data_IF_895156605561
#
_entry.id   IF_895156605561
#
_cell.length_a   1.000
_cell.length_b   1.000
_cell.length_c   1.000
_cell.angle_alpha   90.00
_cell.angle_beta   90.00
_cell.angle_gamma   90.00
#
_symmetry.space_group_name_H-M   'P 1'
#
loop_
_entity.id
_entity.type
_entity.pdbx_description
1 polymer ?
#
# COMPACT_ATOMS: atom_id res chain seq x y z
N UNK A 1 -12.72 11.88 3.26
CA UNK A 1 -11.20 11.04 3.29
C UNK A 1 -10.99 11.76 1.48
N UNK A 2 -9.90 12.32 1.84
CA UNK A 2 -9.53 12.22 0.31
C UNK A 2 -8.87 11.01 -0.33
N UNK A 3 -9.09 10.26 -1.54
CA UNK A 3 -8.56 9.56 -1.83
C UNK A 3 -7.02 10.23 -2.97
N UNK A 4 -6.64 9.26 -2.65
CA UNK A 4 -4.79 9.22 -2.96
C UNK A 4 -4.74 8.35 -4.53
N UNK A 5 -4.62 9.23 -5.71
CA UNK A 5 -4.60 8.85 -7.29
C UNK A 5 -3.30 7.87 -6.67
N UNK A 6 -1.86 8.53 -6.54
CA UNK A 6 -0.95 7.76 -6.48
C UNK A 6 -0.84 6.39 -5.97
N UNK A 7 -1.22 6.60 -4.49
CA UNK A 7 -1.37 5.17 -3.61
C UNK A 7 -2.11 4.27 -4.30
N UNK A 8 -3.06 4.71 -4.85
CA UNK A 8 -4.28 3.45 -5.25
C UNK A 8 -3.76 3.02 -6.72
N UNK A 9 -3.42 4.04 -7.58
CA UNK A 9 -2.19 3.25 -8.68
C UNK A 9 -1.26 2.28 -8.49
N UNK A 10 -0.25 2.52 -7.30
CA UNK A 10 0.87 0.94 -7.22
C UNK A 10 0.16 0.28 -6.51
N UNK A 11 -1.03 0.76 -5.55
CA UNK A 11 -1.49 -0.71 -4.90
C UNK A 11 -2.02 -1.69 -6.27
N UNK A 12 -2.90 -0.71 -7.37
CA UNK A 12 -3.51 -1.43 -8.42
C UNK A 12 -2.65 -2.49 -9.34
N UNK A 13 -1.02 -1.67 -9.67
CA UNK A 13 -0.10 -2.58 -10.11
C UNK A 13 0.29 -3.68 -9.30
N UNK A 14 0.72 -3.55 -8.33
CA UNK A 14 1.11 -4.52 -7.02
C UNK A 14 -0.17 -5.86 -6.80
N UNK A 15 -1.48 -5.54 -6.91
CA UNK A 15 -2.43 -6.20 -6.88
C UNK A 15 -2.37 -7.37 -8.24
N UNK A 16 -1.78 -6.71 -9.53
CA UNK A 16 -2.21 -7.65 -10.73
C UNK A 16 -0.37 -8.38 -10.36
N UNK A 17 -0.05 -8.38 -9.46
CA UNK A 17 0.96 -9.74 -9.56
C UNK A 17 0.52 -10.72 -8.63
N UNK A 18 -0.70 -10.52 -8.33
CA UNK A 18 -1.15 -12.03 -7.34
C UNK A 18 0.23 -12.32 -5.78
N UNK A 19 0.91 -11.65 -5.58
CA UNK A 19 1.53 -12.09 -4.64
C UNK A 19 1.51 -10.88 -3.21
N UNK A 20 1.40 -11.90 -2.21
CA UNK A 20 0.99 -10.71 -0.49
C UNK A 20 2.83 -10.53 -0.66
N UNK A 21 2.33 -9.34 0.38
CA UNK A 21 3.60 -8.64 0.87
C UNK A 21 3.35 -8.40 2.14
N UNK A 22 4.59 -8.39 3.26
CA UNK A 22 4.32 -7.89 4.53
C UNK A 22 4.57 -6.36 4.50
N UNK A 23 5.52 -5.74 3.38
CA UNK A 23 5.61 -4.75 3.33
C UNK A 23 6.75 -4.64 1.62
N UNK A 24 6.84 -2.59 1.66
CA UNK A 24 7.51 -2.32 0.29
C UNK A 24 8.71 -2.14 0.20
N UNK A 25 9.43 -2.97 -0.27
CA UNK A 25 11.13 -1.87 -0.96
C UNK A 25 10.92 -0.89 -1.55
N UNK A 26 12.32 0.13 -1.16
CA UNK A 26 11.98 1.47 -2.16
C UNK A 26 12.19 1.02 -3.19
N UNK A 27 12.82 -0.30 -4.03
CA UNK A 27 12.57 -0.21 -5.50
C UNK A 27 11.15 -0.51 -6.10
N UNK A 28 10.28 -0.89 -5.12
CA UNK A 28 8.70 -1.09 -5.89
C UNK A 28 8.12 0.44 -5.66
N UNK A 29 9.04 1.20 -4.87
CA UNK A 29 8.00 2.86 -4.72
C UNK A 29 8.60 4.00 -5.83
N UNK A 30 9.77 3.25 -6.11
CA UNK A 30 10.55 4.14 -7.38
C UNK A 30 9.67 4.83 -8.71
N UNK A 31 9.47 6.33 -8.60
CA UNK A 31 8.60 6.51 -9.64
C UNK A 31 7.70 6.68 -9.62
N UNK A 32 7.07 6.53 -8.10
CA UNK A 32 5.83 7.36 -7.96
C UNK A 32 5.75 8.33 -7.13
N UNK A 33 4.29 9.45 -7.51
CA UNK A 33 4.71 10.35 -6.58
C UNK A 33 3.56 10.03 -5.11
N UNK A 34 4.62 9.69 -4.24
CA UNK A 34 4.71 9.55 -2.67
C UNK A 34 4.89 10.33 -2.06
N UNK A 35 3.85 10.28 -1.12
CA UNK A 35 4.14 11.70 -0.19
C UNK A 35 5.18 10.91 1.11
N UNK A 36 6.25 11.36 2.09
CA UNK A 36 6.44 10.65 2.62
C UNK A 36 5.58 9.54 3.90
N UNK A 37 4.71 9.77 3.98
CA UNK A 37 3.66 8.96 4.96
C UNK A 37 3.32 8.11 4.27
N UNK A 38 2.76 8.07 3.14
CA UNK A 38 2.58 6.67 1.90
C UNK A 38 3.85 5.86 1.71
N UNK A 39 4.78 6.44 1.85
CA UNK A 39 6.04 5.46 1.45
C UNK A 39 6.33 4.74 2.91
N UNK A 40 5.99 5.70 4.41
CA UNK A 40 6.52 4.78 5.33
C UNK A 40 4.86 4.01 5.68
N UNK A 41 3.98 4.16 5.45
CA UNK A 41 2.88 3.44 5.73
C UNK A 41 2.80 1.83 4.93
N UNK A 42 3.43 2.00 3.17
CA UNK A 42 3.31 1.00 2.38
C UNK A 42 4.55 0.21 2.98
N UNK A 43 5.62 0.50 3.30
CA UNK A 43 6.70 0.14 3.46
C UNK A 43 6.74 -0.99 5.09
N UNK A 44 5.92 0.11 6.07
CA UNK A 44 5.35 -0.62 7.10
C UNK A 44 4.60 -1.81 7.33
N UNK A 45 3.79 -1.86 5.84
CA UNK A 45 2.92 -2.33 5.62
C UNK A 45 1.57 -2.21 6.63
N UNK A 46 1.38 -0.94 6.78
CA UNK A 46 0.63 -0.43 7.94
C UNK A 46 -1.09 -0.05 6.84
N UNK A 47 -1.69 -1.79 6.79
CA UNK A 47 -2.70 -1.48 6.66
C UNK A 47 -4.12 -0.04 7.35
N UNK A 48 -3.81 -0.07 8.05
CA UNK A 48 -4.86 1.19 8.73
C UNK A 48 -4.31 2.71 8.19
N UNK A 49 -2.95 2.71 8.14
CA UNK A 49 -2.75 4.20 7.50
C UNK A 49 -2.74 3.99 6.11
N UNK A 50 -2.38 3.21 5.58
CA UNK A 50 -3.14 3.23 4.68
C UNK A 50 -4.48 3.73 4.10
N UNK A 51 -5.26 2.88 4.93
CA UNK A 51 -6.22 3.46 5.01
C UNK A 51 -7.04 4.80 5.09
N UNK A 52 -6.29 5.44 6.09
CA UNK A 52 -6.71 6.68 6.43
C UNK A 52 -5.98 7.96 5.50
N UNK A 53 -4.77 7.24 4.56
CA UNK A 53 -4.65 8.02 3.53
C UNK A 53 -5.36 8.11 2.17
N UNK A 54 -6.02 7.52 2.04
CA UNK A 54 -6.79 7.61 0.90
C UNK A 54 -6.86 5.93 -0.18
N UNK A 55 -6.02 4.96 0.40
CA UNK A 55 -5.62 4.19 -0.21
C UNK A 55 -7.28 3.28 -0.01
N UNK A 56 -7.89 2.37 -1.38
CA UNK A 56 -8.99 1.41 -1.78
C UNK A 56 -8.89 0.17 -0.74
N UNK A 57 -9.40 -0.27 0.07
CA UNK A 57 -9.73 -1.44 1.04
C UNK A 57 -9.54 -2.69 0.34
N UNK A 58 -9.88 -2.73 -0.57
CA UNK A 58 -9.91 -3.88 -1.68
C UNK A 58 -8.27 -3.77 -1.98
N UNK A 59 -7.76 -3.02 -3.07
CA UNK A 59 -6.44 -3.32 -3.13
C UNK A 59 -5.43 -3.70 -1.72
N UNK A 60 -5.51 -2.81 -0.81
CA UNK A 60 -4.61 -2.77 0.25
C UNK A 60 -4.69 -4.71 1.22
N UNK A 61 -6.23 -5.36 1.17
CA UNK A 61 -6.77 -6.79 1.01
C UNK A 61 -5.63 -7.52 -0.22
N UNK A 62 -5.26 -7.11 -1.06
CA UNK A 62 -4.72 -8.07 -2.12
C UNK A 62 -3.28 -7.68 -1.98
N UNK A 63 -2.98 -6.55 -1.88
CA UNK A 63 -1.70 -6.55 -1.61
C UNK A 63 -0.62 -7.08 -0.54
N UNK A 64 -1.76 -6.53 0.78
CA UNK A 64 -0.44 -7.00 2.14
C UNK A 64 -1.52 -8.64 2.73
N UNK A 65 -0.06 -8.77 3.28
CA UNK A 65 -0.24 -10.34 3.77
C UNK A 65 -1.05 -9.44 5.23
N UNK A 66 -2.90 -10.12 5.85
CA UNK A 66 -3.00 -9.58 7.02
C UNK A 66 -2.49 -9.87 8.17
N UNK A 67 -1.56 -9.67 8.85
CA UNK A 67 -0.69 -10.34 10.14
C UNK A 67 -1.91 -10.45 11.51
N UNK A 68 -2.49 -11.40 11.34
CA UNK A 68 -2.75 -11.48 12.94
C UNK A 68 -1.90 -11.77 13.63
N UNK A 69 -2.01 -10.88 14.85
CA UNK A 69 -1.29 -11.31 15.92
C UNK A 69 -1.63 -12.49 16.97
N UNK A 70 -1.21 -13.38 16.95
CA UNK A 70 -1.67 -14.96 17.07
C UNK A 70 -1.30 -14.52 18.82
#
# INVERSE_FOLDING_TARGET
>A
MKTSYALNKILTALARQHVMKDGLADDDLTGHDLSADEQAALKAGDITRLYHLGANPYLIRRVFRRRFPI
#
